data_IF_711090878557
#
_entry.id   IF_711090878557
#
_cell.length_a   1.000
_cell.length_b   1.000
_cell.length_c   1.000
_cell.angle_alpha   90.00
_cell.angle_beta   90.00
_cell.angle_gamma   90.00
#
_symmetry.space_group_name_H-M   'P 1'
#
loop_
_entity.id
_entity.type
_entity.pdbx_description
1 polymer ?
#
# COMPACT_ATOMS: atom_id res chain seq x y z
N UNK A 1 -4.39 -23.03 18.49
CA UNK A 1 -4.96 -21.68 17.89
C UNK A 1 -5.35 -21.51 16.64
N UNK A 2 -6.17 -20.97 16.21
CA UNK A 2 -7.28 -20.95 15.15
C UNK A 2 -5.78 -20.23 14.01
N UNK A 3 -5.50 -20.58 12.90
CA UNK A 3 -4.78 -19.77 11.86
C UNK A 3 -5.68 -19.14 10.70
N UNK A 4 -5.08 -18.08 10.37
CA UNK A 4 -5.58 -17.11 9.43
C UNK A 4 -4.71 -17.46 7.96
N UNK A 5 -5.22 -17.66 7.17
CA UNK A 5 -4.82 -17.77 5.48
C UNK A 5 -5.36 -16.69 4.34
N UNK A 6 -4.08 -16.03 3.90
CA UNK A 6 -4.59 -15.24 2.44
C UNK A 6 -5.16 -16.52 1.62
N UNK A 7 -6.45 -16.32 1.36
CA UNK A 7 -6.71 -17.84 -0.10
C UNK A 7 -6.86 -17.13 -1.37
N UNK A 8 -7.62 -15.95 -1.57
CA UNK A 8 -7.42 -15.27 -3.04
C UNK A 8 -7.48 -13.50 -2.53
N UNK A 9 -6.68 -12.81 -3.67
CA UNK A 9 -6.48 -11.70 -3.77
C UNK A 9 -6.40 -11.25 -5.20
N UNK A 10 -6.94 -9.83 -5.42
CA UNK A 10 -6.73 -9.08 -6.56
C UNK A 10 -6.48 -7.28 -6.23
N UNK A 11 -6.09 -6.66 -7.12
CA UNK A 11 -5.83 -5.47 -7.22
C UNK A 11 -6.62 -5.18 -8.44
N UNK A 12 -7.10 -3.13 -8.04
CA UNK A 12 -6.89 -2.73 -9.65
C UNK A 12 -5.87 -2.66 -9.93
N UNK A 13 -5.43 -1.90 -11.71
CA UNK A 13 -4.56 -1.71 -11.96
C UNK A 13 -4.14 -0.23 -10.96
N UNK A 14 -2.85 0.27 -11.05
CA UNK A 14 -2.05 1.53 -10.52
C UNK A 14 -2.26 2.86 -11.74
N UNK A 15 -3.29 3.77 -11.03
CA UNK A 15 -3.47 4.88 -12.11
C UNK A 15 -2.74 6.17 -11.56
N UNK A 16 -2.09 6.48 -12.79
CA UNK A 16 -1.00 8.31 -11.91
C UNK A 16 -2.12 9.18 -11.49
N UNK A 17 -1.77 10.00 -11.06
CA UNK A 17 -2.40 11.18 -10.93
C UNK A 17 -3.16 11.98 -12.05
N UNK A 18 -4.44 12.36 -11.77
CA UNK A 18 -5.32 12.47 -13.08
C UNK A 18 -4.80 11.50 -14.09
N UNK A 19 -5.07 10.37 -14.13
CA UNK A 19 -4.13 10.06 -15.00
C UNK A 19 -5.68 8.72 -15.68
N UNK A 20 -5.61 7.66 -15.96
CA UNK A 20 -6.61 6.55 -16.26
C UNK A 20 -7.98 6.68 -15.79
N UNK A 21 -7.62 6.26 -14.05
CA UNK A 21 -8.04 5.76 -13.02
C UNK A 21 -9.25 7.56 -12.39
N UNK A 22 -8.78 8.39 -12.81
CA UNK A 22 -8.49 9.53 -12.09
C UNK A 22 -10.39 10.14 -12.23
N UNK A 23 -11.21 9.64 -13.23
CA UNK A 23 -12.44 9.57 -13.26
C UNK A 23 -13.15 8.35 -12.69
N UNK A 24 -12.74 7.75 -11.91
CA UNK A 24 -13.39 6.51 -11.49
C UNK A 24 -13.52 7.29 -9.88
N UNK A 25 -14.72 7.40 -9.36
CA UNK A 25 -15.04 7.41 -7.79
C UNK A 25 -14.66 6.66 -6.99
N UNK A 26 -13.98 7.93 -5.51
CA UNK A 26 -12.92 6.25 -4.79
C UNK A 26 -13.79 5.70 -4.19
N UNK A 27 -15.42 5.47 -3.99
CA UNK A 27 -16.11 4.34 -3.12
C UNK A 27 -16.14 3.53 -4.30
N UNK A 28 -16.78 3.79 -6.15
CA UNK A 28 -16.76 2.87 -6.90
C UNK A 28 -15.19 1.99 -7.11
N UNK A 29 -14.42 2.69 -7.15
CA UNK A 29 -12.74 1.97 -7.32
C UNK A 29 -12.65 1.32 -5.56
N UNK A 30 -13.18 1.18 -4.88
CA UNK A 30 -12.68 0.44 -3.69
C UNK A 30 -13.71 -0.72 -3.61
N UNK A 31 -14.86 -0.79 -4.55
CA UNK A 31 -15.95 -1.84 -4.39
C UNK A 31 -15.06 -2.94 -5.86
N UNK A 32 -14.43 -2.39 -6.83
CA UNK A 32 -13.96 -3.47 -7.88
C UNK A 32 -13.49 -4.47 -7.20
N UNK A 33 -12.66 -4.79 -6.92
CA UNK A 33 -11.52 -5.84 -6.28
C UNK A 33 -12.21 -6.67 -5.32
N UNK A 34 -13.47 -6.21 -4.64
CA UNK A 34 -14.32 -7.09 -4.04
C UNK A 34 -15.40 -7.53 -5.16
N UNK A 35 -15.87 -7.02 -5.84
CA UNK A 35 -16.69 -7.24 -6.44
C UNK A 35 -16.25 -8.75 -7.57
N UNK A 36 -14.48 -8.38 -8.16
CA UNK A 36 -13.76 -9.43 -8.50
C UNK A 36 -13.66 -10.87 -7.92
N UNK A 37 -13.43 -10.80 -6.86
CA UNK A 37 -13.43 -11.80 -5.43
C UNK A 37 -14.53 -12.60 -5.69
N UNK A 38 -15.81 -12.04 -5.54
CA UNK A 38 -16.96 -12.69 -5.52
C UNK A 38 -17.66 -13.03 -6.64
N UNK A 39 -16.91 -12.48 -7.89
CA UNK A 39 -17.34 -13.37 -9.21
C UNK A 39 -16.20 -14.60 -9.38
N UNK A 40 -15.13 -14.18 -8.90
CA UNK A 40 -14.23 -15.42 -8.65
C UNK A 40 -13.99 -16.76 -7.99
N UNK A 41 -15.21 -16.17 -6.70
CA UNK A 41 -15.28 -17.22 -5.73
C UNK A 41 -16.93 -17.93 -5.44
N UNK A 42 -17.47 -18.10 -6.81
CA UNK A 42 -19.02 -18.18 -6.90
C UNK A 42 -19.41 -19.64 -6.03
N UNK A 43 -18.35 -20.43 -5.10
CA UNK A 43 -18.63 -21.60 -4.09
C UNK A 43 -18.72 -20.60 -2.69
N UNK A 44 -18.80 -19.46 -2.44
CA UNK A 44 -18.05 -18.44 -1.21
C UNK A 44 -19.59 -18.82 -0.43
N UNK A 45 -20.18 -18.70 0.22
CA UNK A 45 -21.47 -18.19 0.99
C UNK A 45 -21.10 -16.90 1.61
N UNK A 46 -21.37 -15.89 0.54
CA UNK A 46 -20.92 -14.75 1.12
C UNK A 46 -21.97 -13.98 2.48
N UNK A 47 -22.84 -14.80 2.48
CA UNK A 47 -23.30 -14.64 3.89
C UNK A 47 -23.17 -15.04 5.39
N UNK A 48 -21.88 -15.68 5.34
CA UNK A 48 -20.77 -15.88 6.35
C UNK A 48 -19.77 -15.36 6.09
N UNK A 49 -19.66 -14.03 5.58
CA UNK A 49 -18.36 -12.96 5.63
C UNK A 49 -18.96 -12.52 7.35
N UNK A 50 -18.64 -11.70 7.69
CA UNK A 50 -17.98 -11.28 8.94
C UNK A 50 -18.17 -10.06 8.59
N UNK A 51 -16.67 -9.16 8.28
CA UNK A 51 -16.39 -8.27 8.13
C UNK A 51 -15.38 -8.15 6.82
N UNK A 52 -15.62 -6.35 6.51
CA UNK A 52 -14.70 -5.63 5.02
C UNK A 52 -13.46 -4.67 5.75
N UNK A 53 -13.24 -5.08 6.51
CA UNK A 53 -11.44 -4.05 6.75
C UNK A 53 -10.68 -3.69 5.43
N UNK A 54 -10.75 -2.07 5.47
CA UNK A 54 -10.13 -2.08 4.54
C UNK A 54 -9.38 -0.68 5.11
N UNK A 55 -8.14 -0.27 4.03
CA UNK A 55 -7.29 1.00 4.61
C UNK A 55 -7.62 1.65 3.65
N UNK A 56 -7.57 3.05 4.12
CA UNK A 56 -7.85 4.69 3.52
C UNK A 56 -7.20 6.06 4.23
N UNK A 57 -6.38 6.59 3.91
CA UNK A 57 -5.82 7.66 4.32
C UNK A 57 -6.63 9.11 4.46
N UNK A 58 -7.09 9.28 3.35
CA UNK A 58 -7.77 10.46 3.36
C UNK A 58 -8.88 10.49 4.11
N UNK A 59 -9.64 9.84 3.56
CA UNK A 59 -11.35 10.02 4.21
C UNK A 59 -12.26 11.30 4.12
N UNK A 60 -11.51 12.13 3.61
CA UNK A 60 -11.96 13.46 3.19
C UNK A 60 -13.24 13.68 2.14
N UNK A 61 -13.18 12.81 0.98
CA UNK A 61 -13.93 13.03 0.07
C UNK A 61 -15.08 12.07 -0.37
N UNK A 62 -14.99 11.32 -1.31
CA UNK A 62 -16.30 10.10 -1.87
C UNK A 62 -15.64 8.93 -0.91
N UNK A 63 -14.81 9.15 -0.47
CA UNK A 63 -14.03 8.04 0.60
C UNK A 63 -14.01 7.95 1.81
N UNK A 64 -15.25 8.97 2.87
CA UNK A 64 -16.29 9.16 3.61
C UNK A 64 -16.95 7.89 3.91
N UNK A 65 -17.30 8.15 5.01
CA UNK A 65 -18.35 7.61 5.79
C UNK A 65 -18.44 6.16 5.76
N UNK A 66 -17.16 5.31 6.29
CA UNK A 66 -16.77 3.90 6.14
C UNK A 66 -17.04 3.38 4.95
N UNK A 67 -15.42 4.03 3.83
CA UNK A 67 -15.03 3.43 2.73
C UNK A 67 -15.34 1.52 2.08
N UNK A 68 -15.30 1.30 3.42
CA UNK A 68 -15.27 -0.37 3.56
C UNK A 68 -16.88 -0.78 3.26
N UNK A 69 -17.61 -0.41 4.33
CA UNK A 69 -18.92 -0.58 4.25
C UNK A 69 -19.42 -0.14 2.84
N UNK A 70 -19.28 0.95 2.66
CA UNK A 70 -19.69 1.50 0.69
C UNK A 70 -19.21 0.47 -0.04
N UNK A 71 -17.91 -0.10 -0.02
CA UNK A 71 -17.34 -0.86 -1.42
C UNK A 71 -18.35 -2.46 -1.33
N UNK A 72 -18.43 -2.54 -0.08
CA UNK A 72 -18.93 -3.94 0.03
C UNK A 72 -20.02 -3.90 -0.13
N UNK A 73 -21.33 -2.71 0.34
CA UNK A 73 -22.56 -3.17 -0.44
C UNK A 73 -22.60 -2.56 -1.73
N UNK A 74 -21.71 -1.88 -2.68
CA UNK A 74 -21.14 -1.55 -3.94
C UNK A 74 -20.98 -2.82 -4.45
N UNK A 75 -20.61 -3.63 -3.85
CA UNK A 75 -19.90 -4.51 -4.85
C UNK A 75 -20.46 -5.47 -4.54
N UNK A 76 -21.86 -5.59 -4.05
CA UNK A 76 -23.14 -6.56 -3.67
C UNK A 76 -22.29 -7.93 -2.92
N UNK A 77 -21.72 -7.70 -1.56
CA UNK A 77 -22.14 -8.08 -0.47
C UNK A 77 -23.22 -7.74 -0.16
N UNK A 78 -23.75 -9.04 1.06
CA UNK A 78 -25.16 -9.05 1.49
C UNK A 78 -24.95 -7.99 2.80
N UNK A 79 -26.23 -7.53 2.73
CA UNK A 79 -26.29 -6.00 4.37
C UNK A 79 -26.11 -6.48 5.48
N UNK A 80 -25.78 -7.77 5.59
CA UNK A 80 -25.54 -8.42 6.85
C UNK A 80 -23.75 -8.41 7.22
N UNK A 81 -23.38 -8.72 6.25
CA UNK A 81 -21.79 -8.24 6.51
C UNK A 81 -21.23 -6.99 6.89
N UNK A 82 -20.46 -6.69 8.44
CA UNK A 82 -20.02 -5.64 8.52
C UNK A 82 -18.75 -4.95 7.54
N UNK A 83 -18.63 -3.63 7.79
CA UNK A 83 -17.53 -3.06 7.56
C UNK A 83 -16.69 -2.03 8.50
N UNK A 84 -15.51 -1.84 8.38
CA UNK A 84 -14.46 -0.99 9.02
C UNK A 84 -13.39 -0.75 7.92
N UNK A 85 -13.46 0.95 8.17
CA UNK A 85 -12.30 1.76 7.60
C UNK A 85 -11.29 2.09 8.61
N UNK A 86 -10.33 1.65 8.31
CA UNK A 86 -8.96 1.99 9.37
C UNK A 86 -7.86 3.10 8.58
N UNK A 87 -6.97 4.16 9.29
CA UNK A 87 -6.39 4.89 9.24
C UNK A 87 -4.87 4.58 9.39
N UNK A 88 -3.95 3.99 9.30
CA UNK A 88 -2.60 3.91 9.52
C UNK A 88 -1.78 4.74 8.36
N UNK A 89 -2.56 5.99 7.86
CA UNK A 89 -1.48 6.84 6.52
C UNK A 89 -1.45 5.44 5.54
N UNK A 90 0.17 5.24 5.01
CA UNK A 90 0.88 4.80 4.32
C UNK A 90 0.28 3.04 4.22
N UNK A 91 0.46 2.46 5.70
CA UNK A 91 0.46 1.52 6.05
C UNK A 91 -0.73 0.98 6.57
N UNK A 92 -2.07 1.40 6.28
CA UNK A 92 -3.30 1.41 6.31
C UNK A 92 -3.83 -0.20 5.76
N UNK A 93 -3.67 -0.31 4.44
CA UNK A 93 -4.21 -1.69 3.79
C UNK A 93 -3.61 -2.35 4.22
N UNK A 94 -1.92 -2.56 4.52
CA UNK A 94 -1.43 -3.85 5.89
C UNK A 94 -1.79 -4.28 7.05
N UNK A 95 -2.26 -2.82 7.73
CA UNK A 95 -3.00 -2.89 8.86
C UNK A 95 -4.14 -3.93 8.58
N UNK A 96 -4.74 -3.67 7.82
CA UNK A 96 -6.00 -4.27 7.27
C UNK A 96 -5.74 -5.52 7.20
N UNK A 97 -4.91 -6.32 6.54
CA UNK A 97 -4.71 -7.33 6.45
C UNK A 97 -4.22 -8.33 7.59
N UNK A 98 -3.47 -7.44 8.37
CA UNK A 98 -2.84 -7.93 10.20
C UNK A 98 -3.79 -8.02 11.23
N UNK A 99 -5.00 -7.04 11.19
CA UNK A 99 -5.85 -7.20 11.60
C UNK A 99 -7.38 -8.26 11.39
N UNK A 100 -7.46 -8.31 10.29
CA UNK A 100 -8.34 -9.60 9.71
C UNK A 100 -7.34 -10.80 10.26
N UNK A 101 -6.32 -10.72 10.30
CA UNK A 101 -5.61 -12.26 10.55
C UNK A 101 -5.75 -12.58 12.09
N UNK A 102 -5.58 -11.11 13.06
CA UNK A 102 -6.03 -11.35 14.60
C UNK A 102 -7.71 -11.54 14.91
N UNK A 103 -8.15 -11.48 14.72
CA UNK A 103 -9.65 -11.36 14.29
C UNK A 103 -9.88 -12.65 14.21
N UNK A 104 -9.60 -13.30 13.66
CA UNK A 104 -9.48 -14.83 13.08
C UNK A 104 -8.47 -15.87 14.07
N UNK A 105 -7.47 -15.33 14.82
CA UNK A 105 -6.14 -15.97 15.40
C UNK A 105 -7.27 -15.98 16.56
N UNK A 106 -7.91 -15.00 16.76
CA UNK A 106 -8.69 -14.62 18.17
C UNK A 106 -9.88 -15.55 18.66
N UNK A 107 -10.40 -15.99 17.40
CA UNK A 107 -11.58 -16.90 17.20
C UNK A 107 -12.94 -15.77 17.52
N UNK A 108 -13.26 -14.51 16.98
CA UNK A 108 -13.78 -13.51 16.83
C UNK A 108 -14.52 -13.10 15.10
N UNK A 109 -13.99 -13.93 14.52
CA UNK A 109 -14.15 -14.05 13.19
C UNK A 109 -13.66 -15.62 12.73
N UNK A 110 -14.17 -15.68 11.37
CA UNK A 110 -13.75 -16.83 10.06
C UNK A 110 -13.15 -16.58 8.72
N UNK A 111 -14.60 -15.32 8.36
CA UNK A 111 -13.79 -15.08 6.82
C UNK A 111 -14.23 -13.23 7.04
N UNK A 112 -12.77 -13.02 6.40
CA UNK A 112 -13.12 -11.63 6.11
C UNK A 112 -12.10 -10.95 4.58
N UNK A 113 -12.91 -10.38 3.95
CA UNK A 113 -12.33 -9.26 3.22
C UNK A 113 -11.47 -8.28 4.05
N UNK A 114 -9.77 -8.33 3.72
CA UNK A 114 -9.10 -7.27 3.87
C UNK A 114 -8.77 -6.20 2.63
N UNK A 115 -8.30 -5.59 2.94
CA UNK A 115 -7.97 -4.43 1.76
C UNK A 115 -7.52 -3.53 2.02
N UNK A 116 -7.51 -2.27 1.33
CA UNK A 116 -7.81 -1.15 1.10
C UNK A 116 -7.50 0.26 -0.39
N UNK A 117 -7.93 0.86 0.02
CA UNK A 117 -8.20 1.72 -1.48
C UNK A 117 -8.17 3.41 -1.13
N UNK A 118 -7.31 3.86 -2.29
CA UNK A 118 -7.12 5.31 -2.57
C UNK A 118 -6.62 6.13 -3.76
N UNK A 119 -7.75 6.71 -3.65
CA UNK A 119 -7.48 7.79 -5.36
C UNK A 119 -7.10 9.30 -4.83
N UNK A 120 -6.31 9.53 -4.80
CA UNK A 120 -5.36 11.02 -4.55
C UNK A 120 -6.01 11.90 -5.73
N UNK A 121 -6.00 11.33 -6.89
CA UNK A 121 -6.55 12.32 -7.84
C UNK A 121 -7.68 12.74 -7.48
N UNK A 122 -8.92 12.24 -6.52
CA UNK A 122 -10.09 12.87 -6.92
C UNK A 122 -10.28 13.67 -4.85
N UNK A 123 -9.33 12.84 -4.29
CA UNK A 123 -9.18 14.04 -2.95
C UNK A 123 -9.31 15.40 -2.42
N UNK A 124 -10.31 15.79 -2.74
CA UNK A 124 -11.23 17.01 -2.48
C UNK A 124 -10.21 18.32 -1.48
N UNK A 125 -10.29 19.52 -2.04
CA UNK A 125 -9.75 20.86 -1.10
C UNK A 125 -10.88 20.81 -0.13
N UNK A 126 -10.44 21.21 1.50
CA UNK A 126 -11.22 21.26 2.60
C UNK A 126 -11.23 22.12 3.07
N UNK A 127 -11.83 23.37 3.78
CA UNK A 127 -11.81 24.00 4.32
C UNK A 127 -12.15 24.29 5.87
N UNK A 128 -11.55 25.24 7.14
CA UNK A 128 -11.79 25.11 8.59
C UNK A 128 -13.52 26.09 8.23
N UNK A 129 -13.77 25.66 9.47
CA UNK A 129 -15.27 26.63 9.70
C UNK A 129 -14.61 28.13 10.48
N UNK A 130 -15.59 29.12 10.29
CA UNK A 130 -14.58 30.37 10.67
C UNK A 130 -14.78 30.14 11.95
N UNK A 131 -13.60 31.07 13.13
CA UNK A 131 -13.59 30.83 14.74
C UNK A 131 -14.25 32.14 15.02
N UNK A 132 -14.68 32.98 14.06
CA UNK A 132 -15.04 34.13 14.91
C UNK A 132 -16.20 34.52 13.90
N UNK A 133 -17.59 35.52 14.31
CA UNK A 133 -18.59 36.49 13.21
C UNK A 133 -17.31 37.21 12.42
N UNK A 134 -18.09 37.23 11.20
CA UNK A 134 -17.40 38.15 9.82
C UNK A 134 -16.16 37.80 9.71
N UNK A 135 -15.50 36.70 10.01
CA UNK A 135 -14.30 36.20 9.79
C UNK A 135 -13.70 36.39 8.23
N UNK A 136 -13.05 37.39 7.59
CA UNK A 136 -12.32 37.30 6.41
C UNK A 136 -11.09 36.95 5.76
N UNK A 137 -10.45 35.35 6.77
CA UNK A 137 -9.75 34.53 6.55
C UNK A 137 -10.51 33.07 6.08
N UNK A 138 -10.58 32.87 5.09
CA UNK A 138 -10.55 31.58 4.70
C UNK A 138 -9.15 30.77 4.15
N UNK A 139 -8.75 29.98 4.68
CA UNK A 139 -8.00 29.16 3.95
C UNK A 139 -8.49 27.62 3.80
N UNK A 140 -7.98 27.46 2.08
CA UNK A 140 -8.35 26.32 1.99
C UNK A 140 -6.84 25.16 1.51
N UNK A 141 -7.07 23.69 1.70
CA UNK A 141 -6.11 22.94 1.73
C UNK A 141 -6.25 21.64 0.70
N UNK A 142 -5.60 21.33 -0.22
CA UNK A 142 -5.43 20.07 -1.13
C UNK A 142 -5.21 19.04 -0.29
N UNK A 143 -6.17 18.10 -0.25
CA UNK A 143 -5.93 17.00 0.32
C UNK A 143 -5.01 15.52 -0.25
N UNK A 144 -4.66 16.26 -1.47
CA UNK A 144 -4.06 15.19 -2.16
C UNK A 144 -2.70 14.93 -1.31
N UNK A 145 -2.10 14.88 -1.24
CA UNK A 145 -1.07 15.01 -0.09
C UNK A 145 -0.28 16.22 0.64
N UNK A 146 -0.08 15.52 1.88
CA UNK A 146 0.83 16.77 3.19
C UNK A 146 0.23 17.01 4.04
N UNK A 147 0.11 18.14 4.73
CA UNK A 147 -0.27 18.57 5.91
C UNK A 147 -1.49 19.45 5.77
N UNK A 148 -2.71 19.37 6.05
CA UNK A 148 -3.60 20.37 6.34
C UNK A 148 -4.01 20.49 7.97
N UNK A 149 -4.75 21.16 8.30
CA UNK A 149 -5.16 22.02 9.52
C UNK A 149 -3.87 21.88 10.75
N UNK A 150 -2.57 22.05 10.07
CA UNK A 150 -1.69 21.57 11.24
C UNK A 150 -1.54 21.97 12.86
N UNK A 151 -1.58 21.20 13.56
CA UNK A 151 -1.63 21.45 15.13
C UNK A 151 -0.26 21.95 15.57
N UNK A 152 -0.09 23.34 16.01
CA UNK A 152 0.60 24.07 16.62
C UNK A 152 1.28 23.70 17.39
N UNK A 153 1.07 22.30 18.29
CA UNK A 153 2.03 22.16 19.50
C UNK A 153 2.45 20.69 18.63
N UNK A 154 1.98 20.01 18.04
CA UNK A 154 3.06 19.00 17.05
C UNK A 154 3.68 19.80 15.93
N UNK A 155 3.32 20.73 15.34
CA UNK A 155 4.15 21.32 14.97
C UNK A 155 5.55 21.95 15.49
N UNK A 156 5.56 22.71 16.97
CA UNK A 156 6.32 23.13 17.59
C UNK A 156 7.09 21.54 18.14
N UNK A 157 6.88 20.39 18.39
CA UNK A 157 7.51 19.56 19.07
C UNK A 157 8.25 18.49 17.67
N UNK A 158 7.34 18.21 16.58
CA UNK A 158 8.00 17.37 15.92
C UNK A 158 8.41 17.95 14.45
N UNK A 159 8.00 18.86 14.08
CA UNK A 159 7.77 19.50 12.81
C UNK A 159 6.78 19.47 12.04
N UNK A 160 6.62 19.73 10.87
CA UNK A 160 5.21 19.65 9.70
C UNK A 160 6.12 19.12 8.62
N UNK A 161 7.07 18.36 8.60
CA UNK A 161 8.32 18.26 7.26
C UNK A 161 7.36 18.11 6.09
N UNK A 162 7.47 18.14 4.77
CA UNK A 162 6.70 17.52 3.56
C UNK A 162 7.31 16.26 3.76
N UNK A 163 6.71 15.10 2.94
CA UNK A 163 7.11 14.03 2.40
C UNK A 163 8.38 13.77 1.72
N UNK A 164 8.88 14.55 0.70
CA UNK A 164 10.17 14.70 0.08
C UNK A 164 11.44 15.07 1.31
N UNK A 165 10.72 16.36 2.09
CA UNK A 165 11.62 16.66 2.93
C UNK A 165 12.05 15.09 4.24
N UNK A 166 11.39 14.24 4.27
CA UNK A 166 11.71 13.59 5.18
C UNK A 166 12.52 12.57 4.11
N UNK A 167 12.11 12.01 3.32
CA UNK A 167 13.06 11.95 2.45
C UNK A 167 14.83 12.11 2.17
N UNK A 168 15.00 13.76 2.39
CA UNK A 168 15.95 14.40 2.35
C UNK A 168 16.53 13.83 3.58
N UNK A 169 16.27 14.21 4.82
CA UNK A 169 16.49 13.95 6.26
C UNK A 169 17.08 12.81 6.43
N UNK A 170 16.40 11.55 5.37
CA UNK A 170 16.77 9.93 5.96
C UNK A 170 17.91 10.35 4.60
N UNK A 171 18.24 10.74 3.59
CA UNK A 171 19.08 10.65 2.74
C UNK A 171 20.68 10.98 3.74
N UNK A 172 20.17 12.48 4.28
CA UNK A 172 21.66 13.03 4.88
C UNK A 172 21.70 12.45 6.28
N UNK A 173 20.88 11.70 7.02
CA UNK A 173 21.23 11.00 8.75
C UNK A 173 21.84 9.78 8.48
N UNK A 174 21.38 8.90 7.17
CA UNK A 174 21.81 7.83 6.83
C UNK A 174 22.88 7.77 5.58
N UNK A 175 23.44 8.61 5.20
CA UNK A 175 24.36 9.08 4.35
C UNK A 175 24.00 8.46 3.15
N UNK A 176 23.10 8.69 2.03
CA UNK A 176 22.83 7.47 1.09
C UNK A 176 23.18 8.88 -0.23
N UNK A 177 23.83 8.10 -1.08
CA UNK A 177 23.89 8.78 -2.05
C UNK A 177 23.27 9.30 -3.10
N UNK A 178 23.24 10.27 -3.85
CA UNK A 178 22.12 10.53 -5.17
C UNK A 178 22.29 9.53 -6.28
N UNK A 179 23.52 8.90 -6.43
CA UNK A 179 24.01 7.93 -7.25
C UNK A 179 23.23 6.67 -6.60
N UNK A 180 23.38 6.02 -5.34
CA UNK A 180 22.22 5.11 -5.01
C UNK A 180 21.13 5.42 -5.10
N UNK A 181 20.34 6.09 -4.79
CA UNK A 181 19.39 6.48 -5.13
C UNK A 181 18.77 6.11 -6.45
N UNK A 182 19.56 6.75 -7.37
CA UNK A 182 18.87 6.68 -8.67
C UNK A 182 19.10 4.93 -9.61
N UNK A 183 20.22 4.25 -9.03
CA UNK A 183 20.81 3.26 -9.20
C UNK A 183 19.51 2.17 -8.69
N UNK A 184 18.48 2.05 -7.73
CA UNK A 184 18.11 2.08 -6.97
C UNK A 184 16.44 1.95 -7.56
N UNK A 185 16.19 3.47 -8.19
CA UNK A 185 15.00 3.52 -8.95
C UNK A 185 15.26 3.19 -10.36
N UNK A 186 16.32 3.33 -10.86
CA UNK A 186 16.20 2.30 -12.11
C UNK A 186 15.57 0.69 -11.89
N UNK A 187 16.43 0.66 -10.81
CA UNK A 187 16.34 -1.05 -10.65
C UNK A 187 14.84 -1.04 -10.55
N UNK A 188 14.00 -1.05 -9.87
CA UNK A 188 12.71 -0.54 -9.45
C UNK A 188 11.96 -0.50 -10.91
N UNK A 189 12.46 -0.18 -11.98
CA UNK A 189 11.73 0.35 -13.40
C UNK A 189 12.08 -0.93 -13.76
N UNK A 190 13.25 -1.46 -13.60
CA UNK A 190 13.50 -2.52 -14.97
C UNK A 190 12.85 -3.52 -14.65
N UNK A 191 12.34 -3.81 -13.11
CA UNK A 191 11.79 -5.40 -12.66
C UNK A 191 10.16 -4.98 -12.68
N UNK A 192 9.98 -3.74 -12.72
CA UNK A 192 8.33 -3.77 -12.70
C UNK A 192 8.11 -4.01 -14.67
N UNK A 193 9.10 -3.29 -15.57
CA UNK A 193 8.90 -3.72 -16.97
C UNK A 193 8.85 -4.89 -17.21
N UNK A 194 9.79 -5.65 -16.72
CA UNK A 194 9.72 -7.18 -16.68
C UNK A 194 8.87 -7.68 -16.11
N UNK A 195 8.40 -7.77 -15.41
CA UNK A 195 7.15 -8.03 -15.01
C UNK A 195 5.19 -7.69 -15.61
N UNK A 196 5.74 -6.47 -16.17
CA UNK A 196 4.86 -6.30 -17.13
C UNK A 196 4.69 -7.62 -18.12
N UNK A 197 5.79 -7.30 -19.08
CA UNK A 197 6.07 -7.83 -20.11
C UNK A 197 5.68 -9.33 -19.75
N UNK A 198 6.03 -10.17 -19.26
CA UNK A 198 6.03 -11.36 -18.58
C UNK A 198 4.24 -12.04 -18.11
N UNK A 199 3.81 -11.14 -17.91
CA UNK A 199 2.32 -11.19 -17.60
C UNK A 199 2.61 -11.15 -16.07
N UNK A 200 3.99 -11.39 -15.35
CA UNK A 200 3.61 -11.49 -13.62
C UNK A 200 2.34 -10.44 -13.07
N UNK A 201 2.74 -9.63 -13.35
CA UNK A 201 2.02 -8.22 -12.94
C UNK A 201 0.23 -8.51 -13.18
N UNK A 202 0.51 -8.51 -14.54
CA UNK A 202 -1.40 -9.35 -14.75
C UNK A 202 -1.98 -10.44 -14.16
N UNK A 203 -1.30 -11.22 -13.72
CA UNK A 203 -2.11 -12.09 -12.71
C UNK A 203 -2.67 -11.62 -11.42
N UNK A 204 -2.24 -10.85 -11.15
CA UNK A 204 -3.15 -10.02 -9.78
C UNK A 204 -4.09 -8.61 -10.00
N UNK A 205 -4.10 -8.16 -11.33
CA UNK A 205 -4.99 -7.42 -11.66
C UNK A 205 -5.86 -7.60 -12.38
N UNK A 206 -7.37 -6.85 -11.37
CA UNK A 206 -8.63 -6.96 -12.40
C UNK A 206 -8.99 -6.27 -13.26
N UNK A 207 -9.42 -5.99 -14.47
CA UNK A 207 -9.79 -5.17 -15.74
C UNK A 207 -10.31 -4.04 -15.09
N UNK A 208 -10.03 -2.86 -14.88
CA UNK A 208 -10.86 -1.93 -14.95
C UNK A 208 -11.81 -1.01 -16.10
N UNK A 209 -12.84 -1.05 -16.46
CA UNK A 209 -13.71 -0.64 -17.20
C UNK A 209 -14.24 0.60 -17.16
N UNK A 210 -13.76 1.92 -17.46
CA UNK A 210 -14.65 2.69 -17.83
C UNK A 210 -15.48 3.44 -18.44
N UNK A 211 -16.95 3.79 -18.34
CA UNK A 211 -18.22 3.87 -19.01
C UNK A 211 -17.80 5.43 -19.61
N UNK A 212 -17.97 5.48 -21.52
CA UNK A 212 -17.41 6.73 -21.87
C UNK A 212 -19.29 7.25 -22.00
N UNK A 213 -19.34 8.66 -22.52
CA UNK A 213 -20.31 9.02 -22.50
C UNK A 213 -20.67 8.81 -23.67
N UNK A 214 -19.78 8.33 -24.62
CA UNK A 214 -20.52 8.13 -26.24
C UNK A 214 -18.87 6.90 -26.48
N UNK A 215 -19.53 5.90 -27.48
CA UNK A 215 -18.18 5.07 -27.63
C UNK A 215 -18.32 3.99 -26.49
N UNK A 216 -17.13 3.21 -27.01
CA UNK A 216 -16.71 2.01 -26.32
C UNK A 216 -16.04 2.03 -24.59
N UNK A 217 -16.18 1.52 -23.96
CA UNK A 217 -15.71 1.69 -22.18
C UNK A 217 -13.98 2.10 -22.62
N UNK A 218 -13.31 2.63 -21.65
CA UNK A 218 -12.28 3.03 -21.88
C UNK A 218 -11.35 1.91 -21.20
N UNK A 219 -10.45 0.71 -20.96
CA UNK A 219 -10.43 -0.32 -20.55
C UNK A 219 -9.05 -0.03 -19.77
N UNK A 220 -8.44 -0.44 -18.88
CA UNK A 220 -7.36 -0.24 -18.11
C UNK A 220 -7.07 -1.46 -17.53
N UNK A 221 -6.11 -2.28 -17.84
CA UNK A 221 -5.61 -3.61 -17.40
C UNK A 221 -4.21 -3.69 -17.14
N UNK A 222 -3.93 -2.29 -17.17
CA UNK A 222 -2.35 -2.59 -16.94
C UNK A 222 -2.15 -1.31 -15.36
N UNK A 223 -0.47 -1.32 -15.04
CA UNK A 223 -0.19 -0.11 -13.67
C UNK A 223 0.30 1.07 -15.13
N UNK A 224 0.00 2.15 -14.84
CA UNK A 224 -0.19 3.55 -16.07
C UNK A 224 1.67 3.97 -15.40
N UNK A 225 2.13 3.76 -14.13
CA UNK A 225 3.43 5.00 -13.21
C UNK A 225 4.78 4.14 -14.37
N UNK A 226 4.62 2.91 -14.56
CA UNK A 226 5.97 2.15 -15.00
C UNK A 226 6.39 3.27 -16.34
N UNK A 227 8.08 3.20 -16.52
CA UNK A 227 8.27 4.59 -17.11
C UNK A 227 9.65 3.81 -17.57
N UNK A 228 10.31 3.72 -19.22
CA UNK A 228 11.37 3.11 -19.31
C UNK A 228 12.48 4.21 -18.92
N UNK A 229 13.26 4.42 -18.32
CA UNK A 229 14.24 5.60 -18.06
C UNK A 229 15.96 4.94 -17.96
N UNK A 230 16.91 5.63 -17.70
CA UNK A 230 18.32 5.25 -17.57
C UNK A 230 18.72 5.98 -16.55
N UNK A 231 20.07 5.55 -15.73
CA UNK A 231 20.73 6.27 -14.98
C UNK A 231 21.31 7.88 -15.41
N UNK A 232 21.81 8.15 -16.70
CA UNK A 232 21.86 9.24 -17.10
C UNK A 232 20.60 10.31 -17.27
N UNK A 233 18.91 9.49 -17.75
CA UNK A 233 18.26 10.73 -17.73
C UNK A 233 17.63 10.70 -16.21
N UNK A 234 18.16 9.88 -15.20
CA UNK A 234 17.95 9.90 -13.52
C UNK A 234 18.47 11.39 -13.04
N UNK A 235 19.76 11.29 -13.22
CA UNK A 235 20.80 11.94 -12.58
C UNK A 235 20.39 13.47 -13.10
N UNK A 236 19.95 13.67 -14.46
CA UNK A 236 19.42 15.06 -15.15
C UNK A 236 18.05 15.46 -13.90
N UNK A 237 17.75 14.97 -13.79
CA UNK A 237 16.70 15.01 -12.81
C UNK A 237 17.07 16.31 -11.58
N UNK A 238 15.97 17.32 -11.83
CA UNK A 238 16.55 18.04 -10.35
C UNK A 238 15.79 17.83 -8.78
N UNK A 239 16.40 18.28 -7.90
CA UNK A 239 16.41 17.94 -7.06
C UNK A 239 14.58 18.47 -6.72
N UNK A 240 13.87 18.33 -5.62
CA UNK A 240 12.58 19.00 -5.40
C UNK A 240 11.99 19.42 -4.20
N UNK A 241 12.97 19.10 -3.13
CA UNK A 241 13.07 19.32 -2.02
C UNK A 241 14.27 20.73 -1.65
N UNK A 242 15.12 20.97 -2.03
CA UNK A 242 16.36 21.78 -1.95
C UNK A 242 17.03 21.85 -3.17
N UNK A 243 18.04 23.00 -3.76
CA UNK A 243 18.83 22.88 -4.52
C UNK A 243 20.06 21.74 -4.34
N UNK A 244 20.64 21.86 -3.22
CA UNK A 244 21.36 20.82 -3.07
C UNK A 244 21.00 19.07 -2.39
N UNK A 245 19.71 18.48 -2.66
CA UNK A 245 19.09 17.87 -2.17
C UNK A 245 19.25 16.76 -3.36
N UNK A 246 18.88 15.64 -2.51
CA UNK A 246 18.96 13.95 -3.52
C UNK A 246 17.76 13.52 -3.80
N UNK A 247 16.23 13.64 -2.88
CA UNK A 247 15.30 13.30 -3.38
C UNK A 247 14.89 13.92 -4.44
N UNK A 248 14.23 13.12 -5.67
CA UNK A 248 13.59 13.74 -7.46
C UNK A 248 12.71 12.75 -7.71
N UNK A 249 11.75 13.88 -8.61
CA UNK A 249 10.65 12.70 -9.11
C UNK A 249 10.93 11.41 -9.69
N UNK A 250 12.25 11.28 -9.87
CA UNK A 250 12.92 9.79 -10.42
C UNK A 250 12.93 9.25 -9.69
N UNK A 251 13.31 9.14 -8.18
CA UNK A 251 13.29 8.49 -6.88
C UNK A 251 12.80 8.19 -6.27
N UNK A 252 11.51 8.63 -5.84
CA UNK A 252 10.50 9.23 -4.94
C UNK A 252 8.96 8.04 -5.91
N UNK A 253 8.56 7.48 -4.64
CA UNK A 253 7.18 7.11 -5.58
C UNK A 253 6.14 7.89 -6.16
N UNK A 254 5.20 8.17 -6.38
CA UNK A 254 4.00 9.11 -7.23
C UNK A 254 3.19 9.18 -6.33
N UNK A 255 1.99 10.23 -6.99
CA UNK A 255 0.66 10.36 -6.28
C UNK A 255 -0.12 9.62 -7.30
N UNK A 256 -1.06 8.58 -6.68
CA UNK A 256 -1.39 7.24 -7.67
C UNK A 256 -2.78 7.08 -6.86
N UNK A 257 -3.62 6.17 -8.01
CA UNK A 257 -5.01 5.49 -7.41
C UNK A 257 -5.13 3.90 -7.96
N UNK A 258 -5.35 3.46 -6.56
CA UNK A 258 -5.84 2.10 -7.01
C UNK A 258 -6.54 1.52 -5.82
N UNK A 259 -6.96 0.37 -5.62
CA UNK A 259 -7.97 -0.34 -4.40
C UNK A 259 -6.96 -2.06 -4.72
N UNK A 260 -7.10 -2.37 -3.69
CA UNK A 260 -6.99 -4.40 -3.36
C UNK A 260 -7.53 -4.81 -2.59
N UNK A 261 -8.20 -6.45 -2.32
CA UNK A 261 -9.22 -6.45 -1.63
C UNK A 261 -8.12 -8.24 -1.77
N UNK A 262 -8.32 -8.67 -0.23
CA UNK A 262 -8.06 -10.16 -0.25
C UNK A 262 -8.76 -10.99 0.75
N UNK A 263 -9.32 -11.95 0.34
CA UNK A 263 -9.89 -12.98 0.94
C UNK A 263 -9.09 -13.46 2.15
N UNK A 264 -9.35 -13.41 3.77
CA UNK A 264 -8.62 -13.82 4.49
C UNK A 264 -9.53 -14.86 5.52
N UNK A 265 -9.22 -16.39 5.58
CA UNK A 265 -10.34 -16.96 6.08
C UNK A 265 -9.46 -18.17 7.60
N UNK A 266 -10.14 -18.54 8.10
CA UNK A 266 -9.90 -19.48 9.02
C UNK A 266 -9.84 -20.67 8.39
N UNK A 267 -9.06 -22.06 8.70
CA UNK A 267 -9.11 -23.04 8.05
C UNK A 267 -10.24 -23.99 7.32
N UNK A 268 -11.18 -23.64 8.84
CA UNK A 268 -12.77 -24.32 9.20
C UNK A 268 -13.52 -23.29 7.51
N UNK A 269 -13.37 -22.45 7.78
CA UNK A 269 -14.17 -21.60 6.72
C UNK A 269 -13.45 -21.20 4.76
N UNK A 270 -12.09 -21.47 5.14
CA UNK A 270 -11.55 -21.75 3.74
C UNK A 270 -12.28 -23.31 3.17
N UNK A 271 -12.20 -23.94 4.10
CA UNK A 271 -12.46 -25.85 3.71
C UNK A 271 -13.97 -25.40 3.46
N UNK A 272 -14.97 -24.80 4.45
CA UNK A 272 -16.50 -25.09 4.10
C UNK A 272 -16.89 -24.28 3.15
N UNK A 273 -16.64 -22.92 2.36
CA UNK A 273 -16.48 -22.51 1.02
C UNK A 273 -15.76 -23.02 0.01
N UNK A 274 -15.13 -24.06 0.26
CA UNK A 274 -13.62 -24.53 -0.97
C UNK A 274 -12.92 -23.39 -1.35
N UNK A 275 -12.38 -22.65 -0.91
CA UNK A 275 -11.27 -21.36 -0.55
C UNK A 275 -9.44 -22.81 -0.40
N UNK A 276 -8.83 -22.25 -1.50
CA UNK A 276 -7.54 -22.75 -1.48
C UNK A 276 -6.65 -21.91 -0.34
N UNK A 277 -6.13 -22.11 0.67
CA UNK A 277 -5.55 -21.39 1.48
C UNK A 277 -3.72 -21.72 0.66
N UNK A 278 -3.18 -20.29 0.50
CA UNK A 278 -1.92 -20.03 -0.46
C UNK A 278 -0.83 -19.21 0.70
N UNK A 279 -1.09 -18.12 1.29
CA UNK A 279 -0.56 -18.17 2.71
C UNK A 279 -1.09 -18.01 3.67
N UNK A 280 -0.03 -18.58 4.71
CA UNK A 280 -0.75 -18.42 6.54
C UNK A 280 -0.33 -16.80 6.97
N UNK A 281 -0.97 -16.03 7.96
CA UNK A 281 -0.13 -14.94 7.91
C UNK A 281 0.42 -15.12 9.42
N UNK A 282 2.06 -15.02 9.69
CA UNK A 282 2.34 -15.74 10.65
C UNK A 282 2.03 -14.52 11.92
N UNK A 283 1.59 -13.30 11.70
CA UNK A 283 2.32 -12.10 12.47
C UNK A 283 2.36 -10.77 11.95
N UNK A 284 2.22 -9.37 12.70
CA UNK A 284 2.68 -8.57 12.04
C UNK A 284 2.92 -7.60 13.34
N UNK A 285 3.95 -6.72 13.61
CA UNK A 285 4.11 -5.92 14.04
C UNK A 285 4.78 -4.75 13.46
N UNK A 286 4.05 -3.28 14.46
CA UNK A 286 4.40 -2.29 14.51
C UNK A 286 5.63 -1.21 15.32
N UNK A 287 6.49 -0.43 14.83
CA UNK A 287 7.20 0.19 15.20
C UNK A 287 7.22 1.81 15.06
N UNK A 288 7.42 2.68 16.36
CA UNK A 288 7.87 4.29 15.89
C UNK A 288 8.89 4.71 15.84
N UNK A 289 9.27 5.68 15.42
CA UNK A 289 10.14 6.13 14.90
C UNK A 289 10.35 8.33 15.12
N UNK A 290 11.47 8.60 15.01
CA UNK A 290 10.88 10.23 15.18
C UNK A 290 10.29 10.70 13.62
N UNK A 291 9.17 11.48 13.74
CA UNK A 291 8.44 11.75 12.46
C UNK A 291 9.61 12.58 10.99
N UNK A 292 10.65 13.11 11.49
CA UNK A 292 11.07 13.66 10.35
C UNK A 292 12.03 12.78 9.43
N UNK A 293 12.12 11.63 9.81
CA UNK A 293 12.90 10.29 9.76
C UNK A 293 12.12 9.02 9.58
N UNK A 294 10.49 9.44 9.55
CA UNK A 294 9.77 7.79 9.24
C UNK A 294 10.20 6.97 8.60
N UNK A 295 11.02 7.22 7.15
CA UNK A 295 10.94 5.68 6.07
C UNK A 295 12.31 5.30 6.91
N UNK A 296 12.92 4.90 8.28
CA UNK A 296 13.66 4.13 8.68
C UNK A 296 12.43 2.99 9.45
N UNK A 297 11.36 3.04 9.49
CA UNK A 297 9.98 2.79 10.28
C UNK A 297 9.72 1.01 10.48
N UNK A 298 10.37 0.50 8.70
CA UNK A 298 10.58 -0.29 8.17
C UNK A 298 11.21 -1.49 8.95
N UNK A 299 12.35 -0.95 9.47
CA UNK A 299 13.79 -1.61 10.02
C UNK A 299 13.38 -2.11 11.26
N UNK A 300 13.06 -1.01 12.27
CA UNK A 300 12.39 -1.57 13.51
C UNK A 300 11.02 -2.39 13.76
N UNK A 301 10.34 -1.97 12.72
CA UNK A 301 8.82 -3.21 12.78
C UNK A 301 9.40 -4.42 11.97
N UNK A 302 9.95 -4.59 11.56
CA UNK A 302 10.45 -5.94 10.59
C UNK A 302 11.41 -6.30 11.66
N UNK A 303 12.36 -6.27 12.52
CA UNK A 303 13.38 -6.70 13.50
C UNK A 303 12.17 -7.33 14.61
N UNK A 304 11.62 -6.18 15.34
CA UNK A 304 10.31 -6.84 16.33
C UNK A 304 9.70 -7.78 15.80
N UNK A 305 9.13 -7.99 14.59
CA UNK A 305 8.69 -8.70 14.27
C UNK A 305 9.03 -10.14 14.17
N UNK A 306 10.45 -10.21 12.94
CA UNK A 306 11.00 -11.63 13.39
C UNK A 306 11.83 -12.41 14.38
N UNK A 307 11.68 -11.17 15.59
CA UNK A 307 12.06 -11.69 16.89
C UNK A 307 11.03 -12.53 17.24
N UNK A 308 10.06 -12.07 17.34
CA UNK A 308 8.99 -12.40 17.62
C UNK A 308 8.55 -13.81 17.23
N UNK A 309 8.58 -13.70 16.31
CA UNK A 309 8.37 -15.34 15.02
C UNK A 309 9.75 -16.35 15.43
N UNK A 310 11.18 -15.85 16.08
CA UNK A 310 12.29 -16.78 16.25
C UNK A 310 12.63 -16.73 14.72
N UNK A 311 12.84 -15.47 13.81
CA UNK A 311 13.17 -15.54 12.56
C UNK A 311 14.29 -14.63 12.47
N UNK A 312 14.71 -14.81 10.94
CA UNK A 312 16.43 -13.51 10.71
C UNK A 312 15.82 -13.30 9.66
N UNK A 313 16.14 -11.92 8.90
CA UNK A 313 16.09 -11.61 7.57
C UNK A 313 15.99 -12.11 6.82
N UNK A 314 17.61 -13.35 6.73
CA UNK A 314 17.91 -14.38 5.99
C UNK A 314 17.04 -15.10 5.41
N UNK A 315 15.87 -15.58 6.30
CA UNK A 315 15.55 -16.18 6.40
C UNK A 315 14.26 -16.13 5.55
N UNK A 316 13.93 -14.90 4.97
CA UNK A 316 12.70 -14.42 4.11
C UNK A 316 13.00 -15.34 2.18
N UNK A 317 13.01 -15.15 1.40
CA UNK A 317 12.54 -15.94 0.37
C UNK A 317 12.07 -14.49 -0.97
N UNK A 318 11.25 -13.67 -0.17
CA UNK A 318 10.48 -12.77 -0.88
C UNK A 318 10.22 -11.58 0.43
N UNK A 319 11.05 -10.18 0.00
CA UNK A 319 10.96 -8.98 0.85
C UNK A 319 10.50 -7.91 0.09
N UNK A 320 8.98 -7.57 0.63
CA UNK A 320 8.01 -6.46 -0.36
C UNK A 320 7.96 -4.99 0.69
N UNK A 321 9.55 -4.41 0.20
CA UNK A 321 9.56 -3.17 0.85
C UNK A 321 8.81 -1.83 -0.12
N UNK A 322 7.57 -1.38 0.66
CA UNK A 322 7.28 0.12 -0.30
C UNK A 322 8.79 0.93 -0.41
N UNK A 323 9.15 1.22 -1.60
CA UNK A 323 9.77 2.20 -2.06
C UNK A 323 8.77 3.72 -2.07
N UNK A 324 8.67 4.16 -0.93
CA UNK A 324 8.60 5.85 -1.04
C UNK A 324 9.28 6.60 -1.31
N UNK A 325 10.32 6.53 -0.93
CA UNK A 325 12.04 7.14 -1.49
C UNK A 325 12.64 6.41 -1.48
N UNK A 326 13.23 6.39 -2.92
CA UNK A 326 15.02 4.94 -3.13
C UNK A 326 15.97 5.67 -1.41
N UNK A 327 16.10 6.70 -1.29
CA UNK A 327 17.12 7.02 0.25
C UNK A 327 16.14 5.93 1.63
N UNK A 328 15.15 6.51 1.58
CA UNK A 328 14.26 5.71 2.64
C UNK A 328 14.78 3.92 2.23
N UNK A 329 14.47 3.46 1.18
CA UNK A 329 14.36 2.21 0.49
C UNK A 329 16.05 1.63 1.32
N UNK A 330 17.10 2.34 0.95
CA UNK A 330 18.40 1.76 1.14
C UNK A 330 18.80 1.88 2.29
N UNK A 331 18.07 2.85 3.34
CA UNK A 331 18.24 3.53 4.79
C UNK A 331 18.12 2.11 5.59
N UNK A 332 16.80 1.19 4.72
CA UNK A 332 16.18 0.21 5.81
C UNK A 332 16.86 -1.32 5.24
N UNK A 333 17.04 -1.50 4.72
CA UNK A 333 17.69 -2.35 3.62
C UNK A 333 19.14 -2.93 3.92
N UNK A 334 20.12 -1.36 4.51
CA UNK A 334 21.47 -1.26 4.91
C UNK A 334 21.13 -1.75 6.66
N UNK A 335 20.22 -1.37 7.12
CA UNK A 335 19.94 -1.32 8.63
C UNK A 335 19.61 -2.89 9.03
N UNK A 336 18.89 -3.54 7.87
CA UNK A 336 18.88 -5.02 8.53
C UNK A 336 19.82 -5.77 7.77
N UNK A 337 20.33 -5.22 7.63
CA UNK A 337 21.80 -5.96 6.89
C UNK A 337 21.71 -6.70 5.49
N UNK A 338 20.38 -6.11 4.52
CA UNK A 338 20.64 -6.71 3.06
C UNK A 338 21.18 -6.22 2.11
N UNK A 339 21.82 -6.15 1.16
CA UNK A 339 22.71 -5.89 0.07
C UNK A 339 21.37 -5.19 -0.57
N UNK A 340 22.07 -3.76 -1.36
CA UNK A 340 21.09 -2.85 -1.76
C UNK A 340 20.27 -3.38 -3.20
N UNK A 341 21.35 -4.65 -3.72
CA UNK A 341 20.93 -5.09 -5.19
C UNK A 341 19.57 -6.41 -4.64
N UNK A 342 19.80 -6.96 -3.43
CA UNK A 342 19.51 -8.58 -3.34
C UNK A 342 18.07 -8.46 -4.15
N UNK A 343 18.34 -9.80 -4.85
CA UNK A 343 17.30 -10.28 -5.96
C UNK A 343 15.89 -10.39 -5.07
N UNK A 344 15.80 -11.01 -3.60
CA UNK A 344 14.51 -11.41 -3.14
C UNK A 344 13.65 -9.90 -2.66
N UNK A 345 14.40 -8.54 -2.44
CA UNK A 345 13.55 -7.30 -2.89
C UNK A 345 13.24 -7.00 -3.74
N UNK A 346 11.26 -6.92 -3.60
CA UNK A 346 10.85 -6.30 -4.66
C UNK A 346 11.28 -6.76 -6.43
N UNK A 347 11.14 -7.86 -6.44
CA UNK A 347 11.64 -8.73 -7.24
C UNK A 347 10.69 -8.49 -8.63
N UNK A 348 9.55 -7.90 -8.66
CA UNK A 348 8.45 -7.38 -9.23
C UNK A 348 8.64 -5.96 -9.85
N UNK A 349 9.61 -4.89 -9.12
CA UNK A 349 9.14 -3.53 -8.73
C UNK A 349 8.94 -3.26 -7.61
N UNK A 350 9.01 -2.13 -7.33
CA UNK A 350 8.31 -1.80 -6.24
C UNK A 350 7.68 -0.25 -6.63
N UNK A 351 7.32 0.75 -5.40
CA UNK A 351 6.59 1.69 -5.81
C UNK A 351 7.01 2.98 -6.41
N UNK A 352 8.21 3.24 -6.47
CA UNK A 352 8.93 4.24 -7.32
C UNK A 352 8.32 3.91 -8.81
N UNK A 353 8.65 2.60 -9.39
CA UNK A 353 8.13 2.21 -10.44
C UNK A 353 6.73 2.19 -10.70
N UNK A 354 5.64 1.51 -9.52
CA UNK A 354 4.38 1.02 -9.58
C UNK A 354 3.77 2.05 -9.20
N UNK A 355 3.94 2.91 -8.77
CA UNK A 355 2.81 3.78 -7.70
C UNK A 355 2.62 3.23 -6.27
N UNK A 356 2.02 4.91 -5.71
CA UNK A 356 1.83 4.31 -4.31
C UNK A 356 0.36 4.99 -3.44
N UNK A 357 -0.42 4.59 -4.01
CA UNK A 357 -2.32 4.59 -3.44
C UNK A 357 -2.12 4.39 -2.06
N UNK A 358 -2.02 5.76 -0.99
CA UNK A 358 -1.63 5.09 0.09
C UNK A 358 -2.20 4.12 0.96
N UNK A 359 -3.78 3.83 1.24
CA UNK A 359 -4.62 2.99 1.97
C UNK A 359 -4.59 1.60 0.84
N UNK A 360 -4.35 1.57 -0.47
CA UNK A 360 -4.35 0.07 -1.11
C UNK A 360 -2.54 -0.48 -1.28
N UNK A 361 -1.68 0.57 -0.89
CA UNK A 361 -0.45 0.05 -1.12
C UNK A 361 -0.28 -1.12 -0.18
N UNK A 362 0.09 -1.11 0.95
CA UNK A 362 0.48 -2.47 2.27
C UNK A 362 -0.51 -3.68 1.65
N UNK A 363 -1.74 -3.85 1.59
CA UNK A 363 -2.48 -4.47 0.80
C UNK A 363 -1.98 -5.03 -0.49
N UNK A 364 -1.55 -4.70 -1.14
CA UNK A 364 -0.55 -4.70 -2.57
C UNK A 364 0.80 -5.44 -2.13
N UNK A 365 1.13 -5.04 -0.98
CA UNK A 365 2.70 -5.75 -1.00
C UNK A 365 2.50 -7.09 -0.07
N UNK A 366 1.14 -7.43 0.27
CA UNK A 366 0.71 -8.46 1.20
C UNK A 366 0.45 -9.64 -0.02
N UNK A 367 -0.59 -9.24 -0.99
CA UNK A 367 -1.15 -9.77 -2.17
C UNK A 367 0.19 -10.22 -3.23
N UNK A 368 1.31 -9.09 -3.45
CA UNK A 368 2.33 -9.59 -4.32
C UNK A 368 3.60 -11.05 -3.91
N UNK A 369 3.93 -10.47 -2.60
CA UNK A 369 4.50 -11.10 -1.61
C UNK A 369 3.65 -12.90 -1.71
N UNK A 370 2.29 -12.68 -1.43
CA UNK A 370 1.85 -14.20 -1.89
C UNK A 370 1.76 -14.71 -3.03
N UNK A 371 1.72 -14.14 -4.30
CA UNK A 371 1.74 -14.89 -5.72
C UNK A 371 3.45 -14.66 -6.18
N UNK A 372 4.03 -14.19 -5.27
CA UNK A 372 5.70 -14.41 -5.42
C UNK A 372 5.84 -15.23 -5.40
N UNK A 373 5.95 -15.70 -3.38
CA UNK A 373 6.30 -16.82 -3.41
C UNK A 373 5.32 -18.28 -3.27
N UNK A 374 4.15 -18.26 -4.56
CA UNK A 374 3.48 -19.24 -5.28
C UNK A 374 4.18 -19.30 -6.49
N UNK A 375 4.63 -18.67 -6.86
CA UNK A 375 5.18 -18.70 -8.19
C UNK A 375 6.70 -19.35 -8.10
N UNK A 376 7.72 -19.07 -7.39
CA UNK A 376 9.26 -18.87 -7.46
C UNK A 376 9.41 -19.90 -6.32
N UNK A 377 8.06 -20.63 -5.35
CA UNK A 377 8.62 -21.92 -4.94
C UNK A 377 9.25 -21.40 -3.10
N UNK A 378 9.25 -20.59 -2.75
CA UNK A 378 9.46 -20.05 -1.51
C UNK A 378 9.01 -20.28 -0.37
N UNK A 379 9.29 -20.24 0.84
CA UNK A 379 8.31 -20.68 1.85
C UNK A 379 7.78 -19.26 2.97
N UNK A 380 8.89 -17.95 3.15
CA UNK A 380 8.45 -17.32 3.71
C UNK A 380 8.61 -15.68 2.88
N UNK A 381 7.97 -14.56 3.40
CA UNK A 381 7.61 -13.57 2.96
C UNK A 381 7.34 -12.59 4.22
N UNK A 382 8.16 -11.29 3.52
CA UNK A 382 7.81 -10.23 4.49
C UNK A 382 7.18 -9.53 3.30
N UNK A 383 6.28 -8.72 4.06
CA UNK A 383 5.62 -7.28 3.60
C UNK A 383 6.38 -6.04 4.92
N UNK A 384 6.62 -5.08 4.03
CA UNK A 384 7.00 -3.94 5.50
C UNK A 384 6.99 -3.13 4.64
N UNK A 385 6.53 -1.52 5.49
CA UNK A 385 6.64 0.40 4.94
C UNK A 385 6.82 0.97 5.92
N UNK A 386 7.20 2.14 5.50
CA UNK A 386 7.23 3.52 6.30
C UNK A 386 5.47 3.93 6.63
N UNK A 387 5.29 5.13 7.59
CA UNK A 387 4.35 5.59 7.56
C UNK A 387 4.60 6.64 8.10
N UNK A 388 3.79 7.72 7.61
CA UNK A 388 4.08 9.21 7.62
C UNK A 388 4.09 10.06 9.44
N UNK A 389 3.95 10.82 9.85
CA UNK A 389 4.33 10.76 11.06
C UNK A 389 4.70 9.96 11.82
N UNK A 390 6.04 9.59 11.40
CA UNK A 390 6.98 8.66 12.16
C UNK A 390 6.57 7.16 12.46
N UNK A 391 6.36 6.17 11.30
CA UNK A 391 6.07 4.85 12.15
C UNK A 391 6.69 4.09 11.13
N UNK A 392 6.56 2.47 11.18
CA UNK A 392 6.69 1.36 10.05
C UNK A 392 6.06 0.19 10.92
N UNK A 393 5.25 -0.58 9.99
CA UNK A 393 4.60 -1.86 10.04
C UNK A 393 5.45 -3.34 8.91
N UNK A 394 5.64 -4.12 9.69
CA UNK A 394 6.02 -5.40 9.20
C UNK A 394 4.98 -6.28 9.20
N UNK A 395 4.86 -7.34 8.14
CA UNK A 395 3.88 -8.65 8.05
C UNK A 395 4.63 -9.93 7.33
N UNK A 396 4.64 -10.85 8.19
CA UNK A 396 5.32 -11.84 8.11
C UNK A 396 4.23 -13.04 7.66
N UNK A 397 4.96 -13.67 6.15
CA UNK A 397 3.75 -15.06 5.40
C UNK A 397 4.52 -16.33 5.34
N UNK A 398 3.38 -16.95 5.36
CA UNK A 398 4.60 -18.30 5.14
C UNK A 398 3.17 -19.15 3.77
N UNK A 399 3.66 -19.49 2.79
CA UNK A 399 3.26 -20.29 1.42
C UNK A 399 2.77 -21.68 2.08
N UNK A 400 1.57 -22.27 2.12
CA UNK A 400 0.61 -22.86 2.02
C UNK A 400 0.99 -23.85 0.33
#
# INVERSE_FOLDING_TARGET
MTEAFICDAIRTPIGRYAGALSSVRADDLAAIPIKALIERNPGVDWAELDDVIYGCANQAGEDNRNLARMAGLLAGLPDSSGGVTLNRLCGSGLDAVAMAARAIRGGESDLIIAGGSESMSRAPFVMAKATSAFDRNAEMYDTTIGWRFVNPKMKAAYGDDTMPSTGENVAQEFQISREDQDAFALRSQERAAAAQANGRLAAEIVVVEIPQRRGDPVIVDKDEHPRATTLEALGKLKPIVRPDGTVTAGNASGVNDGAAAIIIASEEAAKRNGLTPRARVLGAAVAGVPPRIMGIGPAPASEKLLKRLGLQIRDMDVIELNEAFAAQGLAVLRQLGIADDDARVNPNGGAIALGHPLGMSGARLALTATEELQRNGGRLGLATMCIGVGQGIALALERV
#
